data_IF_292772900159
#
_entry.id   IF_292772900159
#
_cell.length_a   1.000
_cell.length_b   1.000
_cell.length_c   1.000
_cell.angle_alpha   90.00
_cell.angle_beta   90.00
_cell.angle_gamma   90.00
#
_symmetry.space_group_name_H-M   'P 1'
#
loop_
_entity.id
_entity.type
_entity.pdbx_description
1 polymer ?
#
# COMPACT_ATOMS: atom_id res chain seq x y z
N UNK A 1 11.79 7.99 13.96
CA UNK A 1 10.99 6.38 14.36
C UNK A 1 10.57 6.69 15.58
N UNK A 2 11.40 7.22 16.24
CA UNK A 2 11.59 7.01 17.92
C UNK A 2 10.38 8.00 18.48
N UNK A 3 10.23 9.74 17.56
CA UNK A 3 9.23 10.31 17.84
C UNK A 3 8.35 9.85 17.39
N UNK A 4 7.72 8.59 16.35
CA UNK A 4 6.46 8.42 16.32
C UNK A 4 6.06 6.82 17.16
N UNK A 5 6.94 6.29 17.91
CA UNK A 5 7.05 5.45 18.97
C UNK A 5 6.48 6.28 19.94
N UNK A 6 6.91 7.09 20.45
CA UNK A 6 7.05 8.10 21.69
C UNK A 6 5.57 8.80 21.62
N UNK A 7 5.34 9.35 20.59
CA UNK A 7 3.81 10.07 20.17
C UNK A 7 2.35 8.44 20.43
N UNK A 8 2.85 7.01 20.59
CA UNK A 8 2.15 5.73 20.71
C UNK A 8 1.42 5.77 19.18
N UNK A 9 2.03 5.97 18.07
CA UNK A 9 2.23 5.11 16.61
C UNK A 9 2.62 3.28 16.91
N UNK A 10 1.78 2.76 16.25
CA UNK A 10 2.37 1.32 16.03
C UNK A 10 2.33 0.71 14.71
N UNK A 11 1.99 1.08 13.85
CA UNK A 11 1.97 0.91 12.28
C UNK A 11 2.42 2.39 12.06
N UNK A 12 3.83 1.88 10.54
CA UNK A 12 4.22 3.17 9.92
C UNK A 12 4.36 2.83 8.45
N UNK A 13 3.74 3.64 7.47
CA UNK A 13 3.09 3.11 5.96
C UNK A 13 4.87 4.85 5.00
N UNK A 14 5.53 4.09 4.90
CA UNK A 14 6.80 4.50 4.02
C UNK A 14 6.55 4.83 2.50
N UNK A 15 6.05 5.68 2.34
CA UNK A 15 5.58 6.03 0.77
C UNK A 15 6.93 6.00 -0.34
N UNK A 16 6.84 5.15 -1.39
CA UNK A 16 8.03 4.64 -2.58
C UNK A 16 8.08 6.34 -3.09
N UNK A 17 9.79 6.57 -3.11
CA UNK A 17 10.17 7.61 -4.44
C UNK A 17 10.96 6.60 -5.18
N UNK A 18 10.19 8.06 -6.30
CA UNK A 18 11.28 7.23 -7.87
C UNK A 18 10.60 6.06 -8.49
N UNK A 19 10.84 5.53 -9.46
CA UNK A 19 10.42 5.01 -10.27
C UNK A 19 10.29 3.36 -9.58
N UNK A 20 11.47 2.77 -9.33
CA UNK A 20 11.45 1.79 -8.63
C UNK A 20 11.12 1.87 -7.54
N UNK A 21 10.78 2.62 -6.71
CA UNK A 21 9.58 2.41 -5.61
C UNK A 21 11.01 3.00 -4.23
N UNK A 22 11.83 1.89 -4.22
CA UNK A 22 12.69 2.59 -2.86
C UNK A 22 14.23 2.27 -3.25
N UNK A 23 15.10 2.92 -2.53
CA UNK A 23 16.79 2.84 -2.49
C UNK A 23 16.34 1.45 -1.36
N UNK A 24 16.98 0.60 -2.07
CA UNK A 24 16.19 -0.85 -1.13
C UNK A 24 17.54 -0.88 -0.07
N UNK A 25 18.75 -0.55 0.50
CA UNK A 25 19.60 -0.27 1.19
C UNK A 25 19.34 -0.10 2.37
N UNK A 26 18.19 1.70 2.16
CA UNK A 26 17.92 2.82 3.02
C UNK A 26 16.73 1.71 3.63
N UNK A 27 15.69 1.26 2.43
CA UNK A 27 14.45 0.50 2.76
C UNK A 27 15.08 -0.28 4.14
N UNK A 28 15.87 -1.18 3.67
CA UNK A 28 16.39 -2.33 4.79
C UNK A 28 16.64 -1.89 6.31
N UNK A 29 17.89 -0.73 6.27
CA UNK A 29 18.19 0.07 7.46
C UNK A 29 16.68 0.77 7.98
N UNK A 30 16.13 1.06 7.48
CA UNK A 30 14.38 1.54 8.04
C UNK A 30 13.99 0.84 8.61
N UNK A 31 13.13 -1.03 7.69
CA UNK A 31 12.72 -1.90 8.32
C UNK A 31 13.13 -2.62 9.51
N UNK A 32 14.58 -2.28 9.68
CA UNK A 32 15.38 -2.79 11.00
C UNK A 32 15.17 -2.18 11.88
N UNK A 33 15.55 -0.85 11.73
CA UNK A 33 15.06 0.25 13.06
C UNK A 33 13.28 0.16 13.38
N UNK A 34 12.53 0.12 11.94
CA UNK A 34 11.08 -0.37 12.95
C UNK A 34 10.84 -1.85 13.37
N UNK A 35 11.78 -2.54 13.28
CA UNK A 35 11.35 -4.10 13.82
C UNK A 35 11.94 -3.91 15.36
N UNK A 36 13.33 -2.76 15.86
CA UNK A 36 13.50 -2.85 16.97
C UNK A 36 12.58 -2.03 18.22
N UNK A 37 12.12 -1.37 17.54
CA UNK A 37 11.12 -0.38 17.79
C UNK A 37 9.64 -0.93 18.16
N UNK A 38 9.68 -2.30 17.50
CA UNK A 38 8.43 -2.68 17.70
C UNK A 38 7.07 -2.05 16.88
N UNK A 39 7.71 -1.33 15.97
CA UNK A 39 6.54 -0.77 14.52
C UNK A 39 6.34 -1.43 13.65
N UNK A 40 5.21 -1.76 13.21
CA UNK A 40 4.61 -2.63 11.92
C UNK A 40 4.35 -1.68 10.60
N UNK A 41 5.13 -2.39 9.81
CA UNK A 41 4.90 -1.67 8.65
C UNK A 41 3.46 -2.55 7.43
N UNK A 42 3.05 -1.09 7.14
CA UNK A 42 2.50 -1.26 5.67
C UNK A 42 3.24 -1.13 4.58
N UNK A 43 3.79 -1.89 3.83
CA UNK A 43 4.44 -1.76 2.89
C UNK A 43 4.23 -1.85 1.42
N UNK A 44 4.94 -0.92 0.58
CA UNK A 44 3.56 -0.27 -0.39
C UNK A 44 4.58 -0.49 -1.39
N UNK A 45 3.83 -1.47 -2.03
CA UNK A 45 4.24 -1.93 -3.84
C UNK A 45 3.43 -0.93 -4.68
N UNK A 46 3.11 0.18 -4.56
CA UNK A 46 2.05 0.73 -5.42
C UNK A 46 3.01 1.19 -6.90
N UNK A 47 4.01 1.40 -6.57
CA UNK A 47 5.43 1.48 -7.92
C UNK A 47 5.22 0.15 -8.67
N UNK A 48 5.06 -0.99 -8.22
CA UNK A 48 5.03 -2.04 -9.13
C UNK A 48 4.16 -3.03 -9.16
N UNK A 49 3.19 -2.69 -8.39
CA UNK A 49 1.81 -3.32 -8.58
C UNK A 49 1.51 -4.29 -9.98
N UNK A 50 1.45 -3.41 -10.83
CA UNK A 50 0.96 -3.83 -12.35
C UNK A 50 2.30 -4.15 -12.98
N UNK A 51 3.19 -4.43 -12.73
CA UNK A 51 4.67 -5.19 -13.37
C UNK A 51 4.88 -6.39 -12.37
N UNK A 52 4.74 -7.24 -12.91
CA UNK A 52 4.67 -9.10 -12.32
C UNK A 52 6.10 -8.86 -12.06
N UNK A 53 7.02 -8.62 -12.23
CA UNK A 53 8.52 -9.38 -12.47
C UNK A 53 8.76 -8.22 -10.73
N UNK A 54 8.35 -6.97 -11.00
CA UNK A 54 8.83 -5.81 -9.85
C UNK A 54 7.90 -6.50 -8.47
N UNK A 55 6.92 -6.55 -8.72
CA UNK A 55 6.27 -6.95 -7.72
C UNK A 55 6.57 -7.95 -6.83
N UNK A 56 6.81 -9.43 -7.47
CA UNK A 56 7.37 -10.64 -7.72
C UNK A 56 8.55 -10.41 -6.73
N UNK A 57 9.70 -9.35 -6.99
CA UNK A 57 10.68 -9.28 -6.64
C UNK A 57 10.98 -8.63 -5.44
N UNK A 58 9.98 -7.47 -5.00
CA UNK A 58 9.92 -6.62 -3.75
C UNK A 58 9.09 -7.35 -2.25
N UNK A 59 7.70 -8.28 -2.94
CA UNK A 59 7.62 -9.33 -1.94
C UNK A 59 8.01 -10.27 -1.27
N UNK A 60 8.69 -11.08 -2.73
CA UNK A 60 10.27 -11.92 -2.09
C UNK A 60 10.89 -11.50 -1.38
N UNK A 61 11.66 -10.18 -1.15
CA UNK A 61 12.23 -9.85 -0.20
C UNK A 61 11.45 -9.82 1.73
N UNK A 62 10.85 -9.45 1.32
CA UNK A 62 9.96 -9.20 2.17
C UNK A 62 8.80 -10.03 3.48
N UNK A 63 8.94 -11.54 2.60
CA UNK A 63 8.36 -12.30 3.33
C UNK A 63 8.71 -12.89 4.52
N UNK A 64 10.16 -12.82 4.52
CA UNK A 64 10.81 -13.04 6.10
C UNK A 64 11.24 -11.55 6.85
N UNK A 65 10.48 -11.08 6.88
CA UNK A 65 10.08 -9.95 7.70
C UNK A 65 9.73 -9.78 8.78
N UNK A 66 9.88 -10.08 10.21
CA UNK A 66 8.73 -10.11 11.51
C UNK A 66 7.47 -9.34 11.41
N UNK A 67 7.97 -8.09 10.88
CA UNK A 67 7.31 -6.76 11.18
C UNK A 67 6.63 -5.88 10.39
N UNK A 68 6.21 -6.98 9.25
CA UNK A 68 5.43 -6.68 7.84
C UNK A 68 3.99 -6.95 8.73
N UNK A 69 3.20 -5.63 8.37
CA UNK A 69 1.97 -6.23 8.77
C UNK A 69 0.88 -6.43 7.45
N UNK A 70 1.09 -6.04 6.46
CA UNK A 70 0.35 -6.34 5.04
C UNK A 70 1.24 -5.58 3.94
N UNK A 71 0.68 -5.93 2.82
CA UNK A 71 1.18 -5.59 1.31
C UNK A 71 0.02 -4.43 1.41
N UNK A 72 1.01 -3.31 0.96
CA UNK A 72 -0.13 -2.32 0.26
C UNK A 72 -0.23 -1.97 -1.79
N UNK A 73 -1.01 -2.01 -1.91
CA UNK A 73 -0.73 -2.66 -3.95
C UNK A 73 -0.74 -1.33 -4.49
N UNK A 74 -2.38 -0.93 -4.25
CA UNK A 74 -2.69 0.42 -4.80
C UNK A 74 -3.19 1.74 -4.54
N UNK A 75 -2.84 2.53 -4.87
CA UNK A 75 -3.05 3.74 -4.10
C UNK A 75 -4.00 4.61 -5.38
N UNK A 76 -5.26 4.65 -4.99
CA UNK A 76 -6.51 5.27 -5.46
C UNK A 76 -6.44 4.89 -7.22
N UNK A 77 -6.63 3.29 -7.20
CA UNK A 77 -6.60 3.20 -8.69
C UNK A 77 -8.10 3.33 -9.38
N UNK A 78 -9.34 3.46 -8.67
CA UNK A 78 -10.36 4.28 -9.02
C UNK A 78 -10.41 5.61 -9.93
N UNK A 79 -9.35 6.41 -8.59
CA UNK A 79 -9.28 7.78 -9.21
C UNK A 79 -7.97 7.70 -10.04
N UNK A 80 -7.14 7.07 -10.72
CA UNK A 80 -6.59 6.94 -11.56
C UNK A 80 -7.01 6.29 -12.38
N UNK A 81 -7.69 5.22 -12.67
CA UNK A 81 -8.60 4.77 -13.98
C UNK A 81 -7.57 3.62 -14.42
N UNK A 82 -6.92 3.08 -13.27
CA UNK A 82 -6.62 2.04 -13.93
C UNK A 82 -6.63 0.61 -14.08
N UNK A 83 -6.66 -0.41 -14.77
CA UNK A 83 -7.37 -1.21 -15.51
C UNK A 83 -7.84 -2.06 -14.57
N UNK A 84 -9.29 -2.60 -14.54
CA UNK A 84 -10.17 -2.71 -13.63
C UNK A 84 -10.05 -4.25 -12.78
N UNK A 85 -8.63 -4.68 -13.65
CA UNK A 85 -8.49 -6.21 -13.51
C UNK A 85 -6.87 -6.25 -11.95
N UNK A 86 -6.29 -4.84 -12.68
CA UNK A 86 -5.15 -4.48 -11.97
C UNK A 86 -5.08 -5.21 -10.38
N UNK A 87 -5.90 -4.75 -9.58
CA UNK A 87 -5.73 -5.15 -8.54
C UNK A 87 -5.87 -6.67 -7.89
N UNK A 88 -6.69 -6.84 -8.65
CA UNK A 88 -6.79 -8.79 -8.61
C UNK A 88 -5.70 -9.63 -9.01
N UNK A 89 -5.24 -8.93 -10.19
CA UNK A 89 -4.04 -9.48 -10.62
C UNK A 89 -2.82 -9.53 -10.05
N UNK A 90 -2.75 -8.62 -9.27
CA UNK A 90 -1.42 -8.02 -8.11
C UNK A 90 -1.71 -9.08 -7.33
N UNK A 91 -3.35 -9.05 -6.84
CA UNK A 91 -3.25 -10.42 -5.70
C UNK A 91 -2.99 -11.09 -5.66
N UNK A 92 -3.75 -11.93 -6.87
CA UNK A 92 -3.48 -13.25 -7.06
C UNK A 92 -1.92 -13.82 -6.85
N UNK A 93 -1.25 -12.69 -7.72
CA UNK A 93 0.47 -12.98 -7.78
C UNK A 93 1.48 -13.16 -6.10
N UNK A 94 0.61 -12.16 -5.67
CA UNK A 94 1.29 -12.19 -4.33
C UNK A 94 0.84 -13.02 -3.17
N UNK A 95 -0.39 -13.67 -3.06
CA UNK A 95 -1.21 -14.69 -2.60
C UNK A 95 -0.59 -16.19 -3.06
N UNK A 96 -0.11 -15.84 -4.15
CA UNK A 96 0.86 -17.10 -4.81
C UNK A 96 2.18 -17.79 -3.66
N UNK A 97 2.67 -16.31 -3.69
CA UNK A 97 4.00 -16.38 -3.43
C UNK A 97 3.90 -16.40 -1.87
N UNK A 98 3.19 -15.56 -1.50
CA UNK A 98 2.93 -14.78 0.38
C UNK A 98 1.99 -14.21 0.45
N UNK A 99 1.17 -15.72 0.90
CA UNK A 99 -0.39 -16.44 1.37
C UNK A 99 -0.12 -15.62 2.77
N UNK A 100 0.68 -15.20 3.82
CA UNK A 100 0.36 -14.83 5.03
C UNK A 100 0.39 -13.70 5.27
N UNK A 101 1.02 -12.70 4.59
CA UNK A 101 0.37 -11.03 4.96
C UNK A 101 -0.77 -11.12 4.13
N UNK A 102 -1.85 -9.79 4.60
CA UNK A 102 -3.01 -9.41 4.18
C UNK A 102 -2.38 -8.15 2.76
N UNK A 103 -2.95 -8.52 1.89
CA UNK A 103 -3.14 -7.25 0.51
C UNK A 103 -3.86 -6.04 1.50
N UNK A 104 -3.89 -4.71 0.41
CA UNK A 104 -4.52 -3.68 1.08
C UNK A 104 -4.20 -2.92 -0.22
N UNK A 105 -5.34 -2.37 -0.36
CA UNK A 105 -4.93 -1.24 -1.44
C UNK A 105 -6.57 0.18 -0.79
N UNK A 106 -6.07 1.32 -1.53
CA UNK A 106 -6.88 2.64 -1.05
C UNK A 106 -7.60 2.90 -2.22
N UNK A 107 -8.82 3.26 -1.88
CA UNK A 107 -9.89 3.50 -2.60
C UNK A 107 -10.39 5.23 -2.38
N UNK A 108 -10.73 5.73 -3.14
CA UNK A 108 -11.12 7.16 -3.48
C UNK A 108 -12.32 7.92 -3.59
N UNK A 109 -12.94 7.41 -4.55
CA UNK A 109 -13.86 7.25 -5.67
C UNK A 109 -15.17 7.12 -4.64
N UNK A 110 -16.33 7.52 -4.63
CA UNK A 110 -17.53 7.50 -4.03
C UNK A 110 -18.40 6.20 -5.32
N UNK A 111 -18.57 4.51 -4.57
CA UNK A 111 -18.87 3.53 -5.15
C UNK A 111 -18.71 3.62 -7.06
N UNK A 112 -17.18 3.90 -7.74
CA UNK A 112 -16.62 3.86 -9.05
C UNK A 112 -15.86 2.15 -9.05
N UNK A 113 -16.68 1.74 -9.81
CA UNK A 113 -15.97 0.14 -10.11
C UNK A 113 -15.42 -0.68 -8.76
N UNK A 114 -16.25 -0.33 -7.30
CA UNK A 114 -15.80 -0.69 -6.43
C UNK A 114 -15.98 -2.25 -6.15
N UNK A 115 -16.51 -2.88 -6.85
CA UNK A 115 -16.37 -4.38 -6.73
C UNK A 115 -15.10 -4.67 -7.38
N UNK A 116 -15.04 -4.33 -8.98
CA UNK A 116 -14.29 -4.63 -9.48
C UNK A 116 -12.67 -4.12 -9.06
N UNK A 117 -12.26 -3.26 -8.01
CA UNK A 117 -11.25 -2.49 -7.30
C UNK A 117 -10.76 -3.26 -6.17
N UNK A 118 -12.17 -3.20 -5.57
CA UNK A 118 -11.78 -3.97 -4.13
C UNK A 118 -11.41 -5.71 -4.34
N UNK A 119 -12.01 -6.17 -5.57
CA UNK A 119 -11.41 -7.48 -5.32
C UNK A 119 -10.32 -7.79 -5.27
N UNK A 120 -8.91 -7.26 -5.56
CA UNK A 120 -7.67 -7.03 -5.23
C UNK A 120 -7.17 -6.87 -4.08
N UNK A 121 -8.29 -6.78 -2.72
CA UNK A 121 -7.43 -6.92 -1.43
C UNK A 121 -8.45 -7.43 -0.28
N UNK A 122 -7.64 -8.06 0.75
CA UNK A 122 -7.89 -8.51 1.48
C UNK A 122 -8.60 -6.99 2.33
N UNK A 123 -8.11 -6.21 2.76
CA UNK A 123 -8.25 -5.00 3.78
C UNK A 123 -8.49 -3.78 2.34
N UNK A 124 -9.61 -3.04 2.55
CA UNK A 124 -10.06 -1.70 2.06
C UNK A 124 -9.12 -0.66 2.85
N UNK A 125 -8.96 0.50 2.34
CA UNK A 125 -8.81 1.45 2.86
C UNK A 125 -9.51 2.62 1.85
N UNK A 126 -9.40 3.80 2.95
CA UNK A 126 -10.28 4.70 2.08
C UNK A 126 -9.21 5.93 2.24
N UNK A 127 -8.96 6.70 1.17
CA UNK A 127 -8.74 7.88 1.28
C UNK A 127 -9.66 8.92 0.94
N UNK A 128 -9.88 9.36 1.60
CA UNK A 128 -11.33 10.41 1.71
C UNK A 128 -10.87 11.83 2.84
N UNK A 129 -10.86 12.81 2.08
CA UNK A 129 -10.82 14.21 2.61
C UNK A 129 -12.12 14.87 3.03
N UNK A 130 -12.60 14.40 3.83
CA UNK A 130 -13.97 14.96 4.23
C UNK A 130 -14.13 16.42 4.56
N UNK A 131 -12.70 16.35 5.76
CA UNK A 131 -12.68 17.41 6.56
C UNK A 131 -11.35 18.36 6.55
N UNK A 132 -11.74 19.54 6.41
CA UNK A 132 -10.25 20.38 5.94
C UNK A 132 -10.07 20.38 5.00
N UNK A 133 -9.95 20.08 4.05
CA UNK A 133 -10.10 20.06 2.36
C UNK A 133 -10.80 21.49 1.35
N UNK A 134 -10.16 22.38 1.15
CA UNK A 134 -10.82 23.23 -0.25
C UNK A 134 -11.50 22.60 -1.28
N UNK A 135 -13.07 22.38 -1.77
CA UNK A 135 -13.27 21.81 -2.66
C UNK A 135 -13.45 22.40 -3.80
N UNK A 136 -13.33 23.86 -3.94
CA UNK A 136 -13.29 24.63 -4.58
C UNK A 136 -12.82 24.13 -6.12
N UNK A 137 -12.20 22.97 -6.46
CA UNK A 137 -11.47 22.53 -7.70
C UNK A 137 -12.48 21.05 -8.26
N UNK A 138 -13.27 20.65 -7.19
CA UNK A 138 -14.10 19.56 -7.05
C UNK A 138 -15.47 19.65 -6.94
N UNK A 139 -15.88 20.16 -8.32
CA UNK A 139 -17.10 20.52 -8.37
C UNK A 139 -18.16 19.83 -8.29
N UNK A 140 -17.79 18.42 -8.66
CA UNK A 140 -18.67 17.22 -8.82
C UNK A 140 -19.21 16.40 -7.35
N UNK A 141 -19.02 16.75 -6.15
CA UNK A 141 -19.22 16.15 -5.29
C UNK A 141 -19.41 17.39 -4.47
N UNK A 142 -20.53 18.14 -4.63
CA UNK A 142 -20.98 19.43 -3.48
C UNK A 142 -22.33 18.93 -3.60
#
# INVERSE_FOLDING_TARGET
MEIFKDHGHNVLHKVPAGRLGYDFEQLDKWLDQAQRLGLWIMYDTRRQYQNATGLEWQVSRLKARPNILHSYTADEPDGQVDALDAPKRAYDQIKVREPYHPVSLCLNCENYYFEEYSAGADIILSYVYPIGTNTSWSAQYK
#
